data_IF_674330986320
#
_entry.id   IF_674330986320
#
_cell.length_a   1.000
_cell.length_b   1.000
_cell.length_c   1.000
_cell.angle_alpha   90.00
_cell.angle_beta   90.00
_cell.angle_gamma   90.00
#
_symmetry.space_group_name_H-M   'P 1'
#
loop_
_entity.id
_entity.type
_entity.pdbx_description
1 polymer ?
#
# COMPACT_ATOMS: atom_id res chain seq x y z
N UNK A 1 -14.66 20.50 -67.59
CA UNK A 1 -14.87 18.84 -68.19
C UNK A 1 -14.03 18.00 -67.67
N UNK A 2 -15.01 17.11 -66.59
CA UNK A 2 -16.11 17.11 -66.16
C UNK A 2 -15.59 16.22 -64.32
N UNK A 3 -16.40 16.56 -63.29
CA UNK A 3 -17.07 15.96 -62.71
C UNK A 3 -17.16 14.83 -62.12
N UNK A 4 -16.52 14.36 -60.75
CA UNK A 4 -17.30 13.83 -60.00
C UNK A 4 -17.34 14.25 -58.67
N UNK A 5 -19.17 14.27 -58.33
CA UNK A 5 -20.37 14.68 -56.77
C UNK A 5 -20.14 13.61 -56.42
N UNK A 6 -19.91 13.12 -55.27
CA UNK A 6 -21.00 12.28 -54.37
C UNK A 6 -20.55 13.33 -53.15
N UNK A 7 -22.08 13.67 -52.55
CA UNK A 7 -22.95 13.58 -50.79
C UNK A 7 -22.83 13.20 -49.90
N UNK A 8 -23.00 13.51 -48.39
CA UNK A 8 -22.77 12.93 -47.43
C UNK A 8 -24.11 12.41 -47.21
N UNK A 9 -23.64 10.68 -46.29
CA UNK A 9 -24.98 10.17 -45.48
C UNK A 9 -25.18 10.48 -44.55
N UNK A 10 -26.71 11.08 -44.20
CA UNK A 10 -27.01 11.62 -42.91
C UNK A 10 -27.04 10.41 -41.97
N UNK A 11 -27.21 11.26 -40.67
CA UNK A 11 -28.12 10.49 -39.45
C UNK A 11 -28.85 9.81 -39.73
N UNK A 12 -28.93 8.78 -39.09
CA UNK A 12 -30.40 8.24 -38.97
C UNK A 12 -30.17 7.66 -37.09
N UNK A 13 -31.48 7.78 -36.65
CA UNK A 13 -31.96 8.26 -35.16
C UNK A 13 -32.32 7.76 -34.39
N UNK A 14 -32.50 7.85 -33.10
CA UNK A 14 -32.46 6.54 -31.99
C UNK A 14 -34.21 6.43 -32.51
N UNK A 15 -33.80 5.05 -31.90
CA UNK A 15 -35.24 4.06 -31.78
C UNK A 15 -35.81 4.35 -29.85
N UNK A 16 -37.07 5.28 -29.86
CA UNK A 16 -37.57 4.66 -28.84
C UNK A 16 -38.13 3.16 -29.15
N UNK A 17 -37.94 2.27 -27.73
CA UNK A 17 -38.95 1.17 -27.63
C UNK A 17 -39.99 1.06 -26.19
N UNK A 18 -41.25 1.04 -26.59
CA UNK A 18 -42.39 2.26 -25.73
C UNK A 18 -43.01 1.08 -24.90
N UNK A 19 -43.16 1.13 -23.41
CA UNK A 19 -43.23 0.31 -22.33
C UNK A 19 -44.83 -0.55 -22.86
N UNK A 20 -44.71 -1.55 -22.34
CA UNK A 20 -46.13 -2.14 -22.32
C UNK A 20 -46.82 -1.57 -21.18
N UNK A 21 -48.59 -1.65 -21.10
CA UNK A 21 -49.58 -0.96 -20.25
C UNK A 21 -49.79 -1.86 -19.18
N UNK A 22 -50.02 -0.85 -17.98
CA UNK A 22 -50.39 -1.35 -17.03
C UNK A 22 -52.18 -1.54 -17.24
N UNK A 23 -52.36 -2.56 -16.64
CA UNK A 23 -54.19 -3.14 -16.79
C UNK A 23 -54.36 -3.35 -15.32
N UNK A 24 -55.22 -2.74 -14.79
CA UNK A 24 -56.23 -2.72 -13.60
C UNK A 24 -57.12 -3.92 -13.66
N UNK A 25 -57.01 -5.03 -12.53
CA UNK A 25 -58.53 -5.50 -11.95
C UNK A 25 -58.54 -6.70 -11.74
N UNK A 26 -58.92 -6.90 -10.07
CA UNK A 26 -60.13 -7.97 -10.20
C UNK A 26 -59.11 -9.29 -9.47
N UNK A 27 -59.69 -9.06 -7.81
CA UNK A 27 -59.60 -10.09 -6.90
C UNK A 27 -60.58 -11.70 -7.18
N UNK A 28 -60.36 -12.73 -6.90
CA UNK A 28 -60.89 -13.93 -6.24
C UNK A 28 -60.74 -15.13 -6.59
N UNK A 29 -59.93 -15.35 -5.09
CA UNK A 29 -60.58 -16.87 -4.53
C UNK A 29 -60.34 -18.27 -5.38
N UNK A 30 -59.50 -19.37 -5.15
CA UNK A 30 -59.23 -20.89 -4.87
C UNK A 30 -60.27 -21.70 -5.98
N UNK A 31 -59.43 -22.82 -6.20
CA UNK A 31 -59.33 -24.12 -5.49
C UNK A 31 -58.52 -25.09 -6.17
N UNK A 32 -57.89 -26.31 -5.60
CA UNK A 32 -57.53 -27.53 -5.83
C UNK A 32 -57.02 -27.58 -6.97
N UNK A 33 -55.66 -28.68 -7.37
CA UNK A 33 -55.38 -29.94 -7.23
C UNK A 33 -53.88 -30.65 -7.03
N UNK A 34 -53.31 -31.51 -6.49
CA UNK A 34 -52.57 -32.07 -6.40
C UNK A 34 -52.40 -32.43 -7.74
N UNK A 35 -51.05 -33.20 -8.22
CA UNK A 35 -50.42 -34.14 -8.92
C UNK A 35 -48.86 -34.01 -8.03
N UNK A 36 -48.93 -35.68 -7.90
CA UNK A 36 -47.49 -36.21 -7.26
C UNK A 36 -46.89 -36.39 -8.58
N UNK A 37 -45.47 -36.11 -8.68
CA UNK A 37 -44.73 -37.27 -9.29
C UNK A 37 -43.35 -37.29 -8.66
N UNK A 38 -43.44 -38.64 -8.25
CA UNK A 38 -42.34 -39.04 -7.75
C UNK A 38 -41.38 -39.67 -8.97
N UNK A 39 -40.33 -39.41 -8.92
CA UNK A 39 -39.13 -39.89 -9.69
C UNK A 39 -37.88 -40.28 -9.28
N UNK A 40 -37.51 -41.47 -8.93
CA UNK A 40 -36.25 -41.87 -8.16
C UNK A 40 -35.11 -41.75 -8.53
N UNK A 41 -34.48 -41.94 -7.88
CA UNK A 41 -32.88 -41.99 -7.71
C UNK A 41 -31.91 -42.72 -8.89
N UNK A 42 -30.77 -41.85 -9.47
CA UNK A 42 -29.85 -42.76 -10.11
C UNK A 42 -28.47 -41.64 -10.89
N UNK A 43 -27.87 -41.63 -10.27
CA UNK A 43 -26.21 -41.26 -10.82
C UNK A 43 -25.98 -40.80 -12.15
N UNK A 44 -25.57 -39.67 -12.18
CA UNK A 44 -24.47 -39.52 -12.92
C UNK A 44 -23.38 -38.17 -12.65
N UNK A 45 -22.56 -38.06 -12.33
CA UNK A 45 -21.60 -37.01 -11.87
C UNK A 45 -21.10 -36.79 -13.20
N UNK A 46 -20.50 -35.15 -13.37
CA UNK A 46 -19.85 -34.44 -14.23
C UNK A 46 -18.61 -34.25 -13.55
N UNK A 47 -17.60 -34.62 -13.36
CA UNK A 47 -16.25 -34.19 -13.37
C UNK A 47 -16.03 -32.13 -14.36
N UNK A 48 -16.18 -31.63 -13.05
CA UNK A 48 -15.37 -30.22 -13.73
C UNK A 48 -14.02 -30.62 -14.03
N UNK A 49 -13.66 -30.59 -15.55
CA UNK A 49 -11.83 -30.00 -15.96
C UNK A 49 -12.64 -29.40 -16.75
N UNK A 50 -12.17 -27.82 -15.72
CA UNK A 50 -11.82 -26.14 -16.80
C UNK A 50 -10.32 -26.52 -17.14
N UNK A 51 -10.24 -27.07 -18.40
CA UNK A 51 -8.69 -26.49 -19.38
C UNK A 51 -9.06 -25.06 -18.99
N UNK A 52 -7.81 -24.43 -18.36
CA UNK A 52 -7.12 -23.30 -18.37
C UNK A 52 -6.45 -22.99 -20.29
N UNK A 53 -7.28 -22.47 -20.83
CA UNK A 53 -6.58 -22.20 -22.49
C UNK A 53 -5.66 -20.51 -22.72
N UNK A 54 -4.57 -21.37 -22.11
CA UNK A 54 -3.79 -19.86 -22.34
C UNK A 54 -3.82 -18.98 -23.79
N UNK A 55 -4.41 -18.14 -23.73
CA UNK A 55 -4.47 -17.01 -24.89
C UNK A 55 -3.67 -15.51 -24.21
N UNK A 56 -2.91 -15.29 -25.01
CA UNK A 56 -1.85 -14.60 -24.77
C UNK A 56 -3.04 -12.97 -25.40
N UNK A 57 -2.43 -11.81 -24.79
CA UNK A 57 -2.22 -10.55 -25.02
C UNK A 57 -3.05 -9.27 -26.20
N UNK A 58 -3.08 -7.97 -25.41
CA UNK A 58 -3.95 -7.00 -26.29
C UNK A 58 -4.29 -5.98 -25.66
N UNK A 59 -3.42 -5.34 -24.68
CA UNK A 59 -3.59 -4.07 -24.29
C UNK A 59 -2.50 -3.76 -23.48
N UNK A 60 -1.66 -2.56 -23.62
CA UNK A 60 -0.10 -2.68 -23.54
C UNK A 60 0.03 -2.49 -22.11
N UNK A 61 1.64 -2.68 -21.91
CA UNK A 61 2.14 -3.23 -20.82
C UNK A 61 1.61 -3.94 -19.19
N UNK A 62 2.68 -4.97 -19.29
CA UNK A 62 2.46 -5.86 -17.88
C UNK A 62 4.20 -7.04 -18.33
N UNK A 63 5.16 -6.01 -17.94
CA UNK A 63 6.53 -6.31 -17.70
C UNK A 63 6.47 -7.66 -16.77
N UNK A 64 6.88 -8.57 -16.80
CA UNK A 64 7.52 -9.57 -16.21
C UNK A 64 8.72 -9.79 -16.30
N UNK A 65 9.74 -9.39 -14.90
CA UNK A 65 10.92 -9.52 -15.03
C UNK A 65 11.36 -11.04 -14.35
N UNK A 66 11.43 -11.74 -15.47
CA UNK A 66 12.40 -13.21 -15.38
C UNK A 66 13.88 -12.77 -15.29
N UNK A 67 14.77 -13.04 -14.16
CA UNK A 67 15.66 -13.37 -13.68
C UNK A 67 16.13 -14.77 -14.97
N UNK A 68 16.57 -15.50 -15.44
CA UNK A 68 17.42 -16.42 -16.00
C UNK A 68 18.51 -16.04 -16.16
N UNK A 69 19.43 -16.39 -15.49
CA UNK A 69 21.19 -16.44 -15.65
C UNK A 69 21.15 -17.85 -15.05
N UNK A 70 22.08 -18.62 -16.28
CA UNK A 70 21.93 -19.99 -16.09
C UNK A 70 23.34 -19.92 -17.04
N UNK A 71 24.92 -20.03 -16.24
CA UNK A 71 26.06 -20.37 -16.64
C UNK A 71 26.93 -21.75 -16.42
N UNK A 72 26.63 -23.07 -17.06
CA UNK A 72 27.15 -24.27 -16.23
C UNK A 72 29.03 -23.96 -16.09
N UNK A 73 29.20 -24.60 -14.72
CA UNK A 73 30.38 -24.96 -14.84
C UNK A 73 30.14 -25.87 -13.84
N UNK A 74 30.86 -27.03 -13.94
CA UNK A 74 31.13 -28.94 -13.47
C UNK A 74 31.67 -28.56 -12.59
N UNK A 75 31.19 -29.73 -10.98
CA UNK A 75 31.78 -29.90 -10.02
C UNK A 75 32.86 -31.02 -9.64
N UNK A 76 33.55 -30.79 -8.96
CA UNK A 76 34.49 -32.06 -8.60
C UNK A 76 34.88 -31.68 -7.43
N UNK A 77 34.58 -33.01 -6.43
CA UNK A 77 34.79 -33.60 -4.70
C UNK A 77 36.14 -33.21 -4.28
N UNK A 78 35.26 -32.60 -3.37
CA UNK A 78 35.07 -34.27 -1.19
C UNK A 78 36.40 -34.47 -1.16
N UNK A 79 36.68 -34.09 -0.09
CA UNK A 79 36.86 -34.97 1.02
C UNK A 79 37.02 -34.26 2.36
N UNK A 80 36.36 -34.29 3.88
CA UNK A 80 36.26 -35.40 4.61
C UNK A 80 36.68 -34.83 5.59
N UNK A 81 36.38 -34.66 6.99
CA UNK A 81 36.71 -35.30 8.52
C UNK A 81 37.65 -34.59 9.24
N UNK A 82 36.66 -33.74 10.37
CA UNK A 82 36.77 -34.27 11.73
C UNK A 82 37.78 -34.14 12.47
N UNK A 83 37.86 -33.36 13.48
CA UNK A 83 38.17 -33.80 15.34
C UNK A 83 39.97 -33.99 15.85
N UNK A 84 39.82 -32.91 16.75
CA UNK A 84 40.05 -33.84 18.01
C UNK A 84 41.16 -32.70 19.30
N UNK A 85 40.75 -31.87 20.05
CA UNK A 85 40.88 -31.92 21.39
C UNK A 85 42.39 -30.92 21.72
N UNK A 86 41.91 -29.98 23.24
CA UNK A 86 42.76 -30.02 23.91
C UNK A 86 44.28 -28.96 23.70
N UNK A 87 44.46 -27.94 24.47
CA UNK A 87 44.49 -28.06 26.27
C UNK A 87 44.36 -26.83 27.48
N UNK A 88 43.43 -27.09 28.36
CA UNK A 88 43.52 -26.41 29.41
C UNK A 88 45.04 -25.72 29.50
N UNK A 89 45.45 -24.48 30.86
CA UNK A 89 45.20 -24.05 31.88
C UNK A 89 45.31 -22.77 32.66
N UNK A 90 44.65 -22.57 33.73
CA UNK A 90 45.20 -21.57 34.35
C UNK A 90 44.47 -20.01 34.42
N UNK A 91 44.09 -19.33 34.79
CA UNK A 91 43.63 -17.73 35.52
C UNK A 91 44.56 -17.86 36.98
N UNK A 92 44.28 -16.74 37.65
CA UNK A 92 44.49 -15.81 38.18
C UNK A 92 45.78 -14.90 38.60
N UNK A 93 45.69 -13.42 38.56
CA UNK A 93 46.08 -12.59 39.62
C UNK A 93 45.94 -11.07 39.45
N UNK A 94 44.86 -10.79 40.05
CA UNK A 94 44.55 -9.18 40.20
C UNK A 94 44.84 -8.70 41.53
N UNK A 95 46.01 -7.60 41.43
CA UNK A 95 46.02 -6.67 42.73
C UNK A 95 45.95 -5.40 42.38
N UNK A 96 44.87 -4.58 43.52
CA UNK A 96 44.64 -3.63 43.63
C UNK A 96 45.94 -2.41 44.26
N UNK A 97 45.85 -1.49 44.07
CA UNK A 97 46.41 0.13 44.66
C UNK A 97 46.04 1.18 44.50
N UNK A 98 45.45 1.81 45.90
CA UNK A 98 45.11 3.03 45.88
C UNK A 98 45.75 3.95 46.21
N UNK A 99 45.04 5.06 46.01
CA UNK A 99 45.09 6.41 46.87
C UNK A 99 46.04 7.84 46.89
N UNK A 100 45.88 9.06 46.66
CA UNK A 100 46.13 9.74 47.95
C UNK A 100 46.11 11.70 46.85
N UNK A 101 45.24 12.27 48.05
CA UNK A 101 44.51 13.43 47.71
C UNK A 101 45.84 15.05 47.21
N UNK A 102 44.93 15.96 46.73
CA UNK A 102 45.75 17.19 47.34
C UNK A 102 44.55 18.06 46.94
N UNK A 103 43.83 19.37 47.82
CA UNK A 103 43.02 20.43 47.23
C UNK A 103 44.13 21.71 47.03
N UNK A 104 43.08 23.10 46.14
CA UNK A 104 43.35 24.23 46.52
C UNK A 104 41.97 24.84 45.51
N UNK A 105 41.34 26.04 45.79
CA UNK A 105 40.29 26.95 45.65
C UNK A 105 41.62 27.86 44.87
N UNK A 106 40.48 28.36 44.01
CA UNK A 106 40.71 30.07 43.88
C UNK A 106 40.25 30.76 42.62
N UNK A 107 39.08 31.29 42.68
CA UNK A 107 38.33 31.67 41.95
C UNK A 107 38.93 33.74 41.31
N UNK A 108 38.94 34.24 40.53
CA UNK A 108 37.64 35.44 40.63
C UNK A 108 37.62 35.87 38.86
N UNK A 109 36.27 36.10 38.85
CA UNK A 109 35.70 37.06 38.20
C UNK A 109 35.74 37.23 36.78
N UNK A 110 34.92 36.59 36.18
CA UNK A 110 34.47 36.87 34.44
C UNK A 110 33.26 36.80 34.57
N UNK A 111 33.30 38.62 33.71
CA UNK A 111 31.70 38.71 33.22
C UNK A 111 32.27 38.04 31.96
N UNK A 112 30.91 37.41 31.45
CA UNK A 112 30.77 37.23 30.25
C UNK A 112 29.09 37.40 29.93
N UNK A 113 29.30 37.55 28.65
CA UNK A 113 27.92 38.29 27.78
C UNK A 113 27.11 36.86 27.60
N UNK A 114 26.15 36.56 28.06
CA UNK A 114 25.59 36.03 27.86
C UNK A 114 24.62 35.80 25.68
N UNK A 115 25.82 35.38 25.56
CA UNK A 115 25.81 35.63 24.13
C UNK A 115 24.98 34.08 23.88
N UNK A 116 23.37 33.37 24.16
CA UNK A 116 22.85 32.71 23.59
C UNK A 116 23.27 31.89 21.80
N UNK A 117 24.52 31.25 22.57
CA UNK A 117 25.15 30.03 21.74
C UNK A 117 23.79 28.82 21.75
N UNK A 118 22.86 28.89 20.91
CA UNK A 118 22.44 27.91 20.21
C UNK A 118 23.62 27.05 19.97
N UNK A 119 24.69 26.16 20.90
CA UNK A 119 24.71 25.03 20.22
C UNK A 119 23.95 23.92 19.88
N UNK A 120 24.18 23.91 18.50
CA UNK A 120 23.61 22.74 17.89
C UNK A 120 22.99 21.41 18.47
N UNK A 121 22.58 20.77 18.94
CA UNK A 121 22.36 19.64 19.77
C UNK A 121 22.22 18.81 18.55
N UNK A 122 23.21 18.12 19.30
CA UNK A 122 24.45 16.53 18.43
C UNK A 122 22.98 15.96 17.88
N UNK A 123 23.06 15.60 17.11
CA UNK A 123 22.28 14.65 16.08
C UNK A 123 22.37 13.07 17.01
N UNK A 124 21.14 12.07 17.10
CA UNK A 124 21.30 10.75 17.43
C UNK A 124 20.74 10.05 16.16
N UNK A 125 20.77 8.87 16.42
CA UNK A 125 20.11 7.40 15.30
C UNK A 125 18.74 7.07 15.63
N UNK A 126 17.89 7.39 14.99
CA UNK A 126 16.48 6.68 15.34
C UNK A 126 15.93 5.63 14.27
N UNK A 127 15.15 4.83 14.90
CA UNK A 127 14.29 4.03 13.78
C UNK A 127 13.11 4.31 13.89
N UNK A 128 11.85 4.67 13.05
CA UNK A 128 10.58 4.68 12.85
C UNK A 128 10.01 3.48 12.54
N UNK A 129 9.80 2.38 13.59
CA UNK A 129 8.67 1.13 12.95
C UNK A 129 7.33 1.24 12.41
N UNK A 130 7.04 0.52 11.77
CA UNK A 130 6.00 0.42 11.39
C UNK A 130 5.31 -1.03 11.19
N UNK A 131 4.03 -1.04 11.42
CA UNK A 131 3.75 -2.48 11.36
C UNK A 131 2.04 -2.53 11.26
N UNK A 132 1.85 -3.34 10.35
CA UNK A 132 0.35 -4.05 9.92
C UNK A 132 -0.28 -4.58 10.90
N UNK A 133 -2.32 -3.51 11.46
CA UNK A 133 -2.46 -4.24 12.47
C UNK A 133 -4.16 -4.43 12.37
N UNK A 134 -5.20 -5.11 12.84
CA UNK A 134 -6.47 -5.85 12.57
C UNK A 134 -7.13 -6.37 14.11
N UNK A 135 -8.00 -5.61 14.57
CA UNK A 135 -8.68 -6.10 15.84
C UNK A 135 -6.86 -5.95 17.18
N UNK A 136 -6.37 -5.21 17.31
CA UNK A 136 -5.25 -4.57 18.11
C UNK A 136 -4.32 -6.10 17.85
N UNK A 137 -4.62 -6.67 16.45
CA UNK A 137 -2.75 -7.75 16.48
C UNK A 137 -1.89 -7.33 15.43
N UNK A 138 -0.94 -7.44 15.62
CA UNK A 138 0.10 -7.69 13.84
C UNK A 138 -0.39 -8.45 13.01
N UNK A 139 -0.32 -8.53 11.78
CA UNK A 139 -1.22 -9.36 10.65
C UNK A 139 0.02 -9.22 9.51
N UNK A 140 0.03 -9.96 8.57
CA UNK A 140 0.89 -10.11 7.57
C UNK A 140 0.21 -11.20 7.03
N UNK A 141 1.18 -11.79 5.69
CA UNK A 141 1.54 -12.57 4.87
C UNK A 141 0.36 -14.23 4.80
N UNK A 142 0.06 -14.80 6.30
CA UNK A 142 -0.83 -15.75 6.55
C UNK A 142 -1.66 -15.22 7.61
N UNK A 143 -2.31 -13.87 7.57
CA UNK A 143 -3.10 -13.84 8.77
C UNK A 143 -4.23 -13.33 7.97
N UNK A 144 -5.34 -13.55 8.79
CA UNK A 144 -6.51 -13.86 8.57
C UNK A 144 -7.54 -12.85 9.18
N UNK A 145 -7.59 -11.30 8.50
CA UNK A 145 -8.70 -10.34 9.11
C UNK A 145 -10.01 -10.96 9.49
N UNK A 146 -11.20 -10.57 10.23
CA UNK A 146 -12.14 -11.07 10.51
C UNK A 146 -12.82 -10.05 11.05
N UNK A 147 -14.21 -10.13 11.09
CA UNK A 147 -15.43 -8.82 11.36
C UNK A 147 -15.46 -7.94 10.84
N UNK A 148 -15.42 -8.57 9.26
CA UNK A 148 -15.39 -7.42 8.07
C UNK A 148 -16.86 -7.63 7.19
N UNK A 149 -17.01 -5.98 6.43
CA UNK A 149 -18.47 -6.20 6.34
C UNK A 149 -19.55 -5.50 7.10
N UNK A 150 -20.56 -5.34 6.03
CA UNK A 150 -21.94 -4.91 7.03
C UNK A 150 -22.22 -6.14 8.52
N UNK A 151 -22.30 -7.41 8.06
CA UNK A 151 -22.69 -8.33 8.91
C UNK A 151 -21.99 -8.57 9.55
N UNK A 152 -20.43 -8.18 9.49
CA UNK A 152 -19.02 -9.26 9.88
C UNK A 152 -18.60 -10.50 9.80
N UNK A 153 -19.02 -10.62 8.71
CA UNK A 153 -18.84 -12.06 8.35
C UNK A 153 -18.03 -12.44 6.88
N UNK A 154 -17.42 -11.50 6.55
CA UNK A 154 -16.50 -11.26 5.61
C UNK A 154 -15.03 -11.79 6.55
N UNK A 155 -14.25 -12.22 5.11
CA UNK A 155 -12.77 -12.30 5.86
C UNK A 155 -11.66 -11.56 4.84
N UNK A 156 -10.62 -11.14 5.32
CA UNK A 156 -8.97 -11.07 4.56
C UNK A 156 -8.47 -11.34 4.77
N UNK A 157 -7.40 -11.46 3.50
CA UNK A 157 -6.07 -12.01 3.89
C UNK A 157 -5.03 -11.59 2.84
N UNK A 158 -3.98 -10.40 3.83
CA UNK A 158 -3.10 -9.90 2.93
C UNK A 158 -2.43 -10.74 1.69
N UNK A 159 -2.02 -9.99 0.78
CA UNK A 159 -1.36 -10.24 -0.39
C UNK A 159 -0.46 -9.30 -0.92
N UNK A 160 -0.55 -8.05 -0.64
CA UNK A 160 0.46 -7.21 -0.81
C UNK A 160 0.06 -5.99 0.59
N UNK A 161 1.08 -5.44 0.74
CA UNK A 161 0.86 -3.63 1.33
C UNK A 161 2.05 -3.12 1.92
N UNK A 162 1.91 -2.18 0.88
CA UNK A 162 3.19 -1.42 0.40
C UNK A 162 2.69 0.27 0.73
N UNK A 163 3.46 1.44 1.31
CA UNK A 163 3.02 2.76 0.75
C UNK A 163 4.06 3.43 1.29
N UNK A 164 4.22 4.26 0.24
CA UNK A 164 5.34 5.82 0.20
C UNK A 164 5.15 6.98 1.96
N UNK A 165 6.39 6.96 2.49
CA UNK A 165 6.22 8.14 3.47
C UNK A 165 7.24 9.45 2.74
N UNK A 166 6.51 10.47 3.18
CA UNK A 166 7.52 11.54 2.72
C UNK A 166 6.89 12.75 4.20
N UNK A 167 7.59 13.52 3.82
CA UNK A 167 7.56 15.27 4.53
C UNK A 167 7.46 14.68 6.19
N UNK A 168 8.15 13.73 6.61
CA UNK A 168 8.56 13.09 8.25
C UNK A 168 8.89 14.61 9.05
N UNK A 169 7.98 14.66 10.07
CA UNK A 169 8.29 15.98 10.71
C UNK A 169 8.70 14.84 12.59
N UNK A 170 9.20 15.59 13.46
CA UNK A 170 8.95 15.32 14.51
C UNK A 170 8.86 16.38 15.60
N UNK A 171 8.34 15.99 16.71
CA UNK A 171 8.15 17.16 17.37
C UNK A 171 8.81 16.85 19.09
N UNK A 172 9.11 17.69 19.80
CA UNK A 172 9.55 17.38 21.40
C UNK A 172 8.22 17.23 21.97
N UNK A 173 8.83 17.57 23.22
CA UNK A 173 7.62 17.26 24.53
C UNK A 173 7.08 18.84 24.72
N UNK A 174 7.96 19.78 24.07
CA UNK A 174 7.19 21.23 24.34
C UNK A 174 6.80 21.89 22.87
N UNK A 175 6.73 20.77 21.95
CA UNK A 175 5.86 21.50 21.02
C UNK A 175 7.14 21.95 19.70
N UNK A 176 7.96 22.41 20.06
CA UNK A 176 9.00 22.21 19.22
C UNK A 176 9.41 20.98 17.94
N UNK A 177 9.31 21.47 16.84
CA UNK A 177 10.04 20.75 15.49
C UNK A 177 11.37 20.53 15.48
N UNK A 178 11.57 19.08 15.67
CA UNK A 178 12.95 19.05 15.37
C UNK A 178 13.71 18.80 14.31
N UNK A 179 14.86 18.91 13.82
CA UNK A 179 15.40 18.43 12.94
C UNK A 179 15.31 16.64 12.48
N UNK A 180 14.84 16.19 11.68
CA UNK A 180 14.98 15.39 10.98
C UNK A 180 15.77 15.10 9.79
N UNK A 181 17.21 14.00 9.57
CA UNK A 181 17.91 13.81 8.67
C UNK A 181 17.84 12.18 8.50
N UNK A 182 16.85 11.90 6.94
CA UNK A 182 17.18 10.80 6.86
C UNK A 182 17.61 9.91 6.16
N UNK A 183 18.28 8.60 6.57
CA UNK A 183 19.32 7.90 5.48
C UNK A 183 18.69 7.59 4.08
N UNK A 184 19.84 7.38 3.45
CA UNK A 184 19.53 7.08 1.67
C UNK A 184 20.04 5.64 1.55
N UNK A 185 19.31 4.61 1.43
CA UNK A 185 19.27 3.47 1.27
C UNK A 185 18.12 3.08 0.06
N UNK A 186 17.64 1.36 0.04
CA UNK A 186 17.35 1.04 -0.99
C UNK A 186 15.85 1.05 -0.53
N UNK A 187 15.35 1.66 0.19
CA UNK A 187 14.02 1.87 0.66
C UNK A 187 14.04 3.31 1.00
N UNK A 188 14.85 4.47 0.93
CA UNK A 188 14.87 5.67 0.86
C UNK A 188 15.82 6.45 0.07
N UNK A 189 14.52 7.90 -0.39
CA UNK A 189 15.30 8.27 -1.65
C UNK A 189 15.19 9.58 -0.91
N UNK A 190 16.69 10.59 -1.50
CA UNK A 190 16.03 12.24 -1.40
C UNK A 190 17.11 12.57 -2.40
N UNK A 191 16.40 13.69 -2.74
CA UNK A 191 16.65 14.52 -3.37
C UNK A 191 16.68 15.89 -2.93
N UNK A 192 17.17 16.80 -4.04
CA UNK A 192 16.80 18.44 -3.66
C UNK A 192 15.16 18.69 -3.93
N UNK A 193 15.03 17.94 -4.53
CA UNK A 193 12.90 18.24 -4.52
C UNK A 193 12.15 17.14 -3.73
N UNK A 194 12.67 16.71 -2.68
CA UNK A 194 12.25 15.96 -1.20
C UNK A 194 12.53 14.88 -0.85
N UNK A 195 11.86 13.99 0.14
CA UNK A 195 12.20 12.77 0.33
C UNK A 195 11.31 11.29 0.69
N UNK A 196 11.63 10.42 0.27
CA UNK A 196 10.34 9.43 -0.07
C UNK A 196 10.76 8.15 0.89
N UNK A 197 10.23 7.61 1.62
CA UNK A 197 10.67 5.91 1.75
C UNK A 197 9.59 5.30 1.86
N UNK A 198 10.13 3.77 1.02
CA UNK A 198 8.92 2.95 0.98
C UNK A 198 8.56 1.59 2.29
N UNK A 199 7.60 1.95 2.83
CA UNK A 199 7.11 0.29 3.70
C UNK A 199 6.74 -0.37 3.03
N UNK A 200 7.48 -1.68 3.56
CA UNK A 200 6.59 -2.65 2.56
C UNK A 200 6.56 -3.47 3.88
N UNK A 201 5.31 -4.28 4.32
CA UNK A 201 5.03 -5.15 5.08
C UNK A 201 4.64 -6.57 4.67
N UNK A 202 4.85 -6.94 3.53
CA UNK A 202 4.20 -8.69 3.04
C UNK A 202 5.53 -8.79 2.08
N UNK A 203 6.06 -9.71 2.54
CA UNK A 203 6.63 -10.97 1.28
C UNK A 203 5.36 -11.51 0.70
N UNK A 204 5.74 -11.28 -0.49
CA UNK A 204 5.63 -12.22 -1.92
C UNK A 204 6.00 -13.39 -1.82
N UNK A 205 6.38 -13.75 -0.73
CA UNK A 205 7.32 -15.48 -0.55
C UNK A 205 6.75 -16.42 -0.01
N UNK A 206 6.05 -16.35 0.97
CA UNK A 206 4.73 -17.14 1.77
C UNK A 206 3.43 -16.62 1.78
N UNK A 207 2.32 -17.57 2.37
CA UNK A 207 0.89 -17.94 2.45
C UNK A 207 0.74 -16.89 1.16
N UNK A 208 -0.55 -15.74 1.60
CA UNK A 208 -1.47 -15.27 0.95
C UNK A 208 -1.05 -14.48 0.15
N UNK A 209 -0.04 -14.03 0.45
CA UNK A 209 1.01 -13.00 -0.77
C UNK A 209 1.54 -13.93 -1.67
N UNK A 210 1.67 -15.14 -1.74
CA UNK A 210 2.18 -15.96 -2.92
C UNK A 210 1.09 -15.45 -4.32
N UNK A 211 1.91 -15.64 -5.83
CA UNK A 211 1.35 -14.64 -6.76
C UNK A 211 -0.28 -15.52 -7.67
N UNK A 212 -0.60 -16.62 -6.90
CA UNK A 212 -1.90 -16.83 -7.16
C UNK A 212 -3.09 -17.03 -5.92
N UNK A 213 -2.55 -16.63 -4.93
CA UNK A 213 -3.67 -15.83 -3.89
C UNK A 213 -4.57 -14.74 -4.09
N UNK A 214 -4.37 -14.00 -5.47
CA UNK A 214 -5.49 -12.91 -6.03
C UNK A 214 -4.89 -13.09 -7.31
N UNK A 215 -6.00 -12.58 -8.73
CA UNK A 215 -6.06 -12.41 -9.75
C UNK A 215 -4.50 -11.68 -10.52
N UNK A 216 -4.84 -10.46 -9.73
CA UNK A 216 -3.77 -9.51 -10.08
C UNK A 216 -2.65 -9.57 -8.88
N UNK A 217 -1.54 -10.20 -8.61
CA UNK A 217 -0.74 -10.28 -7.47
C UNK A 217 0.31 -9.09 -7.92
N UNK A 218 0.65 -7.83 -7.13
CA UNK A 218 1.91 -7.15 -7.41
C UNK A 218 2.84 -7.22 -5.61
N UNK A 219 2.96 -7.72 -5.28
CA UNK A 219 3.85 -7.88 -4.26
C UNK A 219 5.04 -8.53 -4.71
N UNK A 220 6.30 -7.93 -3.85
CA UNK A 220 7.67 -8.31 -3.65
C UNK A 220 7.74 -9.36 -2.81
N UNK A 221 9.31 -9.45 -2.90
CA UNK A 221 10.31 -10.21 -2.21
C UNK A 221 10.80 -9.45 -1.11
N UNK A 222 11.06 -8.29 -1.41
CA UNK A 222 11.55 -7.08 -0.35
C UNK A 222 10.42 -6.91 0.65
N UNK A 223 10.79 -6.47 2.03
CA UNK A 223 10.41 -6.39 3.10
C UNK A 223 11.01 -4.77 3.47
N UNK A 224 10.29 -3.65 3.81
CA UNK A 224 10.84 -2.58 4.77
C UNK A 224 9.70 -2.72 6.25
N UNK A 225 10.04 -2.36 7.35
CA UNK A 225 8.98 -2.02 8.27
C UNK A 225 9.58 -0.95 9.00
N UNK A 226 10.61 -0.11 8.05
CA UNK A 226 11.24 0.73 9.00
C UNK A 226 11.66 1.71 8.55
N UNK A 227 11.85 3.42 8.66
CA UNK A 227 12.13 4.24 8.36
C UNK A 227 13.53 4.51 9.07
N UNK A 228 15.01 5.00 8.93
CA UNK A 228 15.96 4.93 9.47
C UNK A 228 16.41 6.52 9.29
N UNK A 229 17.37 7.02 10.62
CA UNK A 229 17.77 8.09 9.92
C UNK A 229 18.67 8.80 11.25
N UNK A 230 18.53 10.04 11.44
CA UNK A 230 19.35 11.06 12.41
C UNK A 230 18.60 11.81 12.84
N UNK A 231 18.30 12.50 14.28
CA UNK A 231 17.16 13.50 14.90
C UNK A 231 18.08 13.91 15.89
N UNK A 232 17.79 15.41 16.57
CA UNK A 232 18.38 15.84 17.64
C UNK A 232 18.10 15.83 19.02
N UNK A 233 16.53 15.29 19.22
CA UNK A 233 16.07 15.00 20.44
C UNK A 233 15.82 13.48 20.74
N UNK A 234 15.86 12.59 21.77
CA UNK A 234 15.50 11.21 21.56
C UNK A 234 13.91 11.03 22.16
N UNK A 235 13.52 12.45 23.23
CA UNK A 235 12.43 12.80 23.57
C UNK A 235 11.18 12.96 22.48
N UNK A 236 11.34 12.26 21.54
CA UNK A 236 10.18 12.70 20.25
C UNK A 236 8.64 12.60 21.13
N UNK A 237 7.48 13.05 20.79
CA UNK A 237 6.39 13.11 21.64
C UNK A 237 5.17 13.10 20.61
N UNK A 238 5.27 13.62 19.49
CA UNK A 238 4.56 13.75 18.21
C UNK A 238 5.27 13.74 16.57
N UNK A 239 4.52 12.96 16.07
CA UNK A 239 5.15 12.64 14.86
C UNK A 239 4.12 12.58 13.56
N UNK A 240 4.55 13.50 12.61
CA UNK A 240 3.89 13.91 11.86
C UNK A 240 4.29 13.84 10.00
N UNK A 241 3.58 13.08 9.12
CA UNK A 241 3.58 12.61 7.63
C UNK A 241 2.85 12.91 6.64
N UNK A 242 3.15 12.39 5.52
CA UNK A 242 2.29 12.67 4.37
C UNK A 242 2.51 10.64 4.04
N UNK A 243 1.43 10.67 3.65
CA UNK A 243 1.46 8.99 2.75
C UNK A 243 1.48 9.02 1.06
N UNK A 244 2.60 9.23 0.86
CA UNK A 244 2.77 9.34 -1.04
C UNK A 244 4.04 9.98 -1.08
N UNK A 245 4.16 10.22 -2.69
CA UNK A 245 4.93 10.90 -3.65
C UNK A 245 4.55 12.20 -3.02
N UNK A 246 5.85 12.83 -2.83
CA UNK A 246 5.69 14.69 -3.17
C UNK A 246 5.44 14.56 -4.48
N UNK A 247 4.88 16.06 -4.87
CA UNK A 247 4.65 16.35 -6.23
C UNK A 247 5.77 16.94 -6.95
N UNK A 248 6.87 17.61 -6.01
CA UNK A 248 7.77 17.89 -6.54
C UNK A 248 8.86 16.59 -7.05
N UNK A 249 9.21 15.93 -6.37
CA UNK A 249 9.67 14.70 -6.24
C UNK A 249 9.18 13.83 -7.73
N UNK A 250 7.89 13.58 -7.56
CA UNK A 250 7.17 13.02 -8.72
C UNK A 250 7.81 13.40 -9.89
N UNK A 251 7.45 15.23 -9.94
CA UNK A 251 7.53 16.10 -11.43
C UNK A 251 9.12 16.08 -11.83
N UNK A 252 9.84 16.18 -11.03
CA UNK A 252 11.47 16.05 -10.95
C UNK A 252 11.98 14.49 -11.42
N UNK A 253 11.33 13.25 -11.37
CA UNK A 253 11.49 11.94 -11.85
C UNK A 253 11.43 11.61 -13.22
N UNK A 254 9.49 11.87 -13.52
CA UNK A 254 8.98 11.84 -14.35
C UNK A 254 9.11 12.50 -16.02
N UNK A 255 9.98 13.47 -15.66
CA UNK A 255 10.89 14.75 -16.58
C UNK A 255 12.05 13.59 -16.78
N UNK A 256 12.69 13.69 -15.85
CA UNK A 256 14.44 13.00 -16.25
C UNK A 256 14.22 11.53 -16.27
N UNK A 257 13.47 10.60 -15.71
CA UNK A 257 13.42 9.30 -15.83
C UNK A 257 12.96 8.75 -16.77
N UNK A 258 12.55 6.98 -17.26
CA UNK A 258 11.54 6.49 -17.62
C UNK A 258 10.92 5.71 -16.28
N UNK A 259 9.48 4.98 -16.24
CA UNK A 259 9.52 4.26 -15.32
C UNK A 259 10.49 2.99 -15.10
N UNK A 260 11.17 2.45 -15.90
CA UNK A 260 11.82 1.58 -15.91
C UNK A 260 13.01 1.73 -15.28
N UNK A 261 13.32 3.04 -15.56
CA UNK A 261 14.65 3.76 -14.57
C UNK A 261 14.31 4.30 -13.53
N UNK A 262 13.53 4.80 -13.16
CA UNK A 262 13.26 5.04 -11.82
C UNK A 262 13.55 4.89 -10.49
N UNK A 263 14.71 5.38 -10.09
CA UNK A 263 15.41 5.26 -8.58
C UNK A 263 14.75 4.50 -7.86
N UNK A 264 15.53 3.51 -6.92
CA UNK A 264 15.24 2.50 -5.53
C UNK A 264 14.29 4.11 -5.06
N UNK A 265 13.50 4.04 -3.88
CA UNK A 265 12.42 3.11 -3.84
C UNK A 265 11.17 2.94 -4.93
N UNK A 266 11.10 4.09 -5.98
CA UNK A 266 9.95 4.53 -6.89
C UNK A 266 9.31 3.89 -8.16
N UNK A 267 10.31 3.27 -8.29
CA UNK A 267 10.19 1.87 -9.44
C UNK A 267 9.02 0.78 -8.68
N UNK A 268 8.88 0.97 -7.60
CA UNK A 268 7.98 -0.22 -6.72
C UNK A 268 6.80 0.09 -7.23
N UNK A 269 6.11 1.33 -7.41
CA UNK A 269 4.65 1.37 -7.36
C UNK A 269 4.79 2.36 -8.29
N UNK A 270 5.17 2.14 -9.14
CA UNK A 270 5.05 3.50 -10.92
C UNK A 270 3.42 2.94 -11.03
N UNK A 271 3.00 3.62 -11.34
CA UNK A 271 1.28 3.83 -12.11
C UNK A 271 1.19 4.21 -13.49
N UNK A 272 1.17 3.20 -14.24
CA UNK A 272 1.46 3.56 -16.06
C UNK A 272 -0.09 4.33 -16.32
N UNK A 273 -1.30 3.82 -15.71
CA UNK A 273 -2.37 4.49 -16.80
C UNK A 273 -2.50 6.61 -15.67
N UNK A 274 -2.34 6.15 -14.92
CA UNK A 274 -1.78 7.87 -14.46
C UNK A 274 -0.95 8.57 -14.43
N UNK A 275 -0.10 8.36 -15.15
CA UNK A 275 1.31 8.17 -15.30
C UNK A 275 2.12 8.93 -13.91
N UNK A 276 1.97 8.35 -12.98
CA UNK A 276 2.24 8.46 -11.90
C UNK A 276 2.82 7.66 -10.61
N UNK A 277 2.64 7.65 -9.08
CA UNK A 277 2.41 6.72 -8.35
C UNK A 277 1.48 6.44 -7.52
N UNK A 278 1.77 5.14 -7.18
CA UNK A 278 0.29 4.72 -5.96
C UNK A 278 1.31 5.07 -4.99
N UNK A 279 0.24 5.49 -4.27
CA UNK A 279 0.75 5.94 -2.45
C UNK A 279 0.68 4.81 -1.83
N UNK A 280 -0.23 4.54 -1.76
CA UNK A 280 -0.80 3.45 -0.77
C UNK A 280 -1.24 1.88 -1.60
N UNK A 281 -0.71 1.31 -1.39
CA UNK A 281 -1.19 -0.43 -2.19
C UNK A 281 -1.24 -1.39 -1.13
N UNK A 282 -2.73 -2.28 -0.65
CA UNK A 282 -3.14 -2.81 -0.27
C UNK A 282 -3.96 -4.19 -1.21
N UNK A 283 -3.33 -5.04 -1.31
CA UNK A 283 -4.31 -6.35 -2.13
C UNK A 283 -4.19 -7.06 -1.29
N UNK A 284 -5.44 -7.67 -1.22
CA UNK A 284 -6.16 -9.62 -0.47
C UNK A 284 -6.98 -10.30 -0.96
N UNK A 285 -6.75 -11.43 -0.66
CA UNK A 285 -8.30 -12.26 -0.84
C UNK A 285 -9.49 -11.53 -0.27
N UNK A 286 -10.51 -12.04 -0.40
CA UNK A 286 -11.89 -11.76 0.19
C UNK A 286 -12.03 -12.92 0.05
N UNK A 287 -12.56 -13.56 1.43
CA UNK A 287 -13.95 -14.58 1.38
C UNK A 287 -15.93 -14.40 2.04
N UNK A 288 -16.37 -14.66 1.56
CA UNK A 288 -17.69 -14.11 1.88
C UNK A 288 -18.21 -15.67 2.88
N UNK A 289 -19.18 -15.36 3.95
CA UNK A 289 -19.59 -16.29 4.50
C UNK A 289 -20.23 -17.34 4.04
N UNK A 290 -20.49 -17.99 2.71
CA UNK A 290 -20.22 -18.61 1.96
C UNK A 290 -19.10 -19.85 1.20
N UNK A 291 -18.09 -19.05 1.49
CA UNK A 291 -16.80 -19.68 1.35
C UNK A 291 -16.55 -19.31 -0.43
N UNK A 292 -17.09 -18.15 -0.66
CA UNK A 292 -16.84 -17.67 -2.04
C UNK A 292 -15.67 -16.71 -2.40
N UNK A 293 -14.49 -16.87 -2.85
CA UNK A 293 -13.56 -16.23 -2.75
C UNK A 293 -13.22 -14.71 -4.04
N UNK A 294 -13.11 -14.06 -3.34
CA UNK A 294 -12.58 -12.98 -4.74
C UNK A 294 -10.82 -12.30 -3.92
N UNK A 295 -11.28 -11.17 -4.31
CA UNK A 295 -9.95 -10.41 -4.53
C UNK A 295 -10.53 -8.67 -4.41
N UNK A 296 -9.21 -8.20 -3.67
CA UNK A 296 -9.20 -6.96 -2.66
C UNK A 296 -8.53 -5.93 -3.49
N UNK A 297 -8.82 -4.73 -4.05
CA UNK A 297 -7.76 -3.83 -4.47
C UNK A 297 -8.05 -2.34 -3.59
N UNK A 298 -6.87 -1.97 -3.18
CA UNK A 298 -6.97 -0.71 -2.32
C UNK A 298 -5.84 0.02 -2.91
N UNK A 299 -5.77 1.10 -3.94
CA UNK A 299 -4.73 1.49 -4.09
C UNK A 299 -5.33 3.40 -4.07
N UNK A 300 -4.33 3.61 -3.72
CA UNK A 300 -4.45 5.62 -3.27
C UNK A 300 -3.36 5.82 -3.96
N UNK A 301 -3.64 6.77 -4.65
CA UNK A 301 -2.41 7.48 -5.70
C UNK A 301 -3.18 8.91 -6.61
N UNK A 302 -2.05 9.74 -7.01
CA UNK A 302 -2.37 11.09 -7.40
C UNK A 302 -2.81 10.80 -8.91
N UNK A 303 -4.44 11.39 -9.11
CA UNK A 303 -5.09 11.06 -11.00
C UNK A 303 -5.47 12.56 -11.05
N UNK A 304 -5.21 12.75 -12.53
CA UNK A 304 -5.74 13.84 -13.41
C UNK A 304 -4.16 14.53 -12.95
N UNK A 305 -3.25 14.14 -13.39
CA UNK A 305 -2.19 14.37 -13.25
C UNK A 305 -1.41 14.59 -15.04
N UNK A 306 -2.07 14.58 -15.99
CA UNK A 306 -1.72 14.65 -17.60
C UNK A 306 -3.19 14.85 -18.33
N UNK A 307 -2.68 15.74 -19.44
CA UNK A 307 -3.85 15.71 -20.42
C UNK A 307 -3.55 14.29 -21.37
N UNK A 308 -4.07 13.94 -22.36
CA UNK A 308 -4.32 13.56 -22.97
C UNK A 308 -3.02 13.05 -23.66
N UNK A 309 -2.02 12.42 -23.68
CA UNK A 309 -1.20 11.87 -24.54
C UNK A 309 0.12 13.02 -23.90
N UNK A 310 -0.08 13.42 -22.84
CA UNK A 310 1.27 14.18 -21.95
C UNK A 310 1.80 13.20 -20.82
N UNK A 311 3.01 13.48 -20.44
CA UNK A 311 3.84 12.91 -19.42
C UNK A 311 2.93 13.75 -17.88
N UNK A 312 3.02 13.01 -17.47
CA UNK A 312 2.39 13.61 -15.89
C UNK A 312 2.83 14.81 -15.43
N UNK A 313 2.32 15.97 -15.10
CA UNK A 313 3.00 16.97 -14.79
C UNK A 313 4.40 18.19 -15.22
N UNK A 314 4.16 17.92 -16.59
CA UNK A 314 4.45 18.21 -18.24
C UNK A 314 4.36 19.60 -18.08
N UNK A 315 3.46 19.84 -17.85
CA UNK A 315 2.55 21.16 -18.07
C UNK A 315 1.41 21.77 -16.90
N UNK A 316 1.61 21.11 -15.53
CA UNK A 316 1.18 21.66 -13.85
C UNK A 316 2.23 21.21 -13.15
N UNK A 317 1.86 21.89 -11.96
CA UNK A 317 2.68 21.46 -11.02
C UNK A 317 2.46 20.44 -9.73
N UNK A 318 0.88 20.25 -9.97
CA UNK A 318 0.38 19.25 -9.31
C UNK A 318 -0.45 18.37 -9.96
N UNK A 319 -0.98 16.99 -9.26
CA UNK A 319 -2.23 16.07 -10.18
C UNK A 319 -3.35 17.36 -9.83
N UNK A 320 -4.57 17.13 -10.38
CA UNK A 320 -5.65 17.28 -10.12
C UNK A 320 -6.39 16.91 -8.89
N UNK A 321 -5.89 16.00 -8.41
CA UNK A 321 -6.07 14.83 -7.40
C UNK A 321 -5.03 14.40 -6.87
N UNK A 322 -4.94 15.28 -5.60
CA UNK A 322 -3.44 15.02 -4.43
C UNK A 322 -3.48 13.27 -4.17
N UNK A 323 -4.61 13.08 -3.44
CA UNK A 323 -4.44 12.09 -3.14
C UNK A 323 -3.90 11.38 -1.87
N UNK A 324 -2.81 12.42 -1.22
CA UNK A 324 -1.80 11.80 -0.04
C UNK A 324 -2.51 12.15 0.68
N UNK A 325 -2.55 11.08 1.80
CA UNK A 325 -2.93 10.76 3.22
C UNK A 325 -1.64 11.77 4.29
N UNK A 326 -2.90 12.41 4.96
CA UNK A 326 -1.80 13.63 5.68
C UNK A 326 -2.45 12.73 7.67
N UNK A 327 -1.01 12.48 8.71
CA UNK A 327 -0.69 11.40 9.36
C UNK A 327 -0.03 12.39 10.54
N UNK A 328 -0.84 12.39 11.49
CA UNK A 328 -0.77 12.82 12.84
C UNK A 328 -0.39 12.51 14.18
N UNK A 329 0.55 12.06 14.49
CA UNK A 329 0.25 11.28 15.48
C UNK A 329 1.11 11.67 17.20
N UNK A 330 0.34 11.78 17.54
CA UNK A 330 0.33 12.40 19.35
C UNK A 330 0.48 11.27 20.37
N UNK A 331 1.84 11.63 21.75
CA UNK A 331 1.42 10.63 22.32
C UNK A 331 2.45 9.10 21.99
N UNK A 332 3.61 10.03 20.64
CA UNK A 332 4.20 8.83 20.42
C UNK A 332 5.39 8.59 20.94
N UNK A 333 6.31 7.52 21.74
CA UNK A 333 7.95 7.40 22.01
C UNK A 333 8.64 6.47 20.93
N UNK A 334 9.90 7.33 21.18
CA UNK A 334 10.71 7.54 19.48
C UNK A 334 11.60 6.02 20.00
N UNK A 335 11.54 5.99 21.17
CA UNK A 335 12.44 4.34 21.49
C UNK A 335 11.15 2.95 21.72
N UNK A 336 10.30 3.36 21.46
CA UNK A 336 8.96 1.93 22.18
C UNK A 336 8.11 1.52 20.85
N UNK A 337 7.77 3.27 20.28
CA UNK A 337 6.59 3.40 19.88
C UNK A 337 6.72 2.73 18.27
N UNK A 338 5.56 2.21 17.45
CA UNK A 338 5.41 1.65 16.10
C UNK A 338 4.32 2.57 15.67
N UNK A 339 4.59 2.98 14.62
CA UNK A 339 3.29 3.06 13.60
C UNK A 339 2.64 2.51 12.99
N UNK A 340 0.92 2.28 13.88
CA UNK A 340 0.28 1.08 13.14
C UNK A 340 -0.54 1.36 12.00
N UNK A 341 -0.89 0.80 10.82
CA UNK A 341 -1.66 0.56 10.46
C UNK A 341 -2.61 -0.41 10.63
N UNK A 342 -3.62 0.10 10.90
CA UNK A 342 -5.07 -0.16 11.07
C UNK A 342 -5.71 -0.87 10.12
N UNK A 343 -5.61 -1.86 9.16
CA UNK A 343 -6.14 -2.63 8.51
C UNK A 343 -7.67 -3.06 8.25
N UNK A 344 -8.18 -2.69 9.65
CA UNK A 344 -9.92 -3.12 9.93
C UNK A 344 -9.97 -1.56 9.77
N UNK A 345 -9.67 -0.62 10.52
CA UNK A 345 -10.06 0.95 10.02
C UNK A 345 -9.95 1.05 8.42
N UNK A 346 -9.11 0.90 7.45
CA UNK A 346 -8.99 1.01 6.28
C UNK A 346 -10.14 0.45 5.43
N UNK A 347 -10.37 -0.42 5.59
CA UNK A 347 -11.78 -1.34 5.08
C UNK A 347 -13.24 -1.54 5.99
N UNK A 348 -13.47 -0.01 7.30
CA UNK A 348 -14.42 -0.07 7.81
C UNK A 348 -15.70 0.49 6.85
N UNK A 349 -16.71 -0.06 7.04
CA UNK A 349 -17.78 0.45 6.30
C UNK A 349 -17.68 -0.10 4.70
N UNK A 350 -16.70 -0.52 4.25
CA UNK A 350 -16.82 -1.42 3.36
C UNK A 350 -17.96 -2.29 2.89
N UNK A 351 -18.50 -2.79 1.81
CA UNK A 351 -19.77 -3.85 1.66
C UNK A 351 -19.05 -5.17 0.96
N UNK A 352 -17.96 -4.92 0.43
CA UNK A 352 -17.59 -6.14 0.00
C UNK A 352 -17.78 -6.79 -1.50
N UNK A 353 -18.65 -5.86 -2.09
CA UNK A 353 -19.39 -6.22 -3.20
C UNK A 353 -18.61 -5.55 -4.32
N UNK A 354 -17.91 -6.51 -5.11
CA UNK A 354 -17.57 -5.90 -6.64
C UNK A 354 -17.58 -6.46 -7.84
N UNK A 355 -17.75 -5.36 -8.47
CA UNK A 355 -18.65 -5.78 -10.31
C UNK A 355 -17.38 -7.04 -10.74
N UNK A 356 -17.72 -7.75 -11.24
CA UNK A 356 -16.98 -9.28 -11.94
C UNK A 356 -16.97 -8.48 -13.67
N UNK A 357 -15.76 -8.30 -14.43
CA UNK A 357 -15.63 -7.88 -15.64
C UNK A 357 -15.19 -9.05 -16.57
N UNK A 358 -15.57 -9.68 -17.65
CA UNK A 358 -15.05 -10.42 -18.74
C UNK A 358 -13.67 -9.58 -19.26
N UNK A 359 -13.03 -10.61 -19.06
CA UNK A 359 -11.69 -10.42 -19.39
C UNK A 359 -11.13 -9.90 -20.80
N UNK A 360 -12.17 -9.77 -21.79
CA UNK A 360 -11.77 -9.66 -23.23
C UNK A 360 -12.31 -8.40 -23.38
N UNK A 361 -13.56 -8.48 -23.14
CA UNK A 361 -14.43 -7.25 -23.16
C UNK A 361 -14.50 -5.90 -22.10
N UNK A 362 -13.94 -6.10 -21.22
CA UNK A 362 -14.06 -5.62 -19.69
C UNK A 362 -15.81 -4.82 -19.68
N UNK A 363 -16.44 -5.73 -19.89
CA UNK A 363 -17.81 -5.51 -20.15
C UNK A 363 -18.03 -6.31 -18.23
N UNK A 364 -18.93 -5.39 -17.71
CA UNK A 364 -19.33 -5.53 -16.25
C UNK A 364 -20.42 -6.85 -16.54
N UNK A 365 -20.55 -8.30 -16.40
CA UNK A 365 -20.83 -9.69 -16.07
C UNK A 365 -21.41 -9.97 -14.98
N UNK A 366 -20.70 -9.32 -14.63
CA UNK A 366 -21.84 -9.77 -12.55
C UNK A 366 -21.75 -8.87 -11.73
N UNK A 367 -21.79 -9.11 -10.41
CA UNK A 367 -21.22 -8.86 -9.20
C UNK A 367 -20.56 -10.13 -8.07
N UNK A 368 -19.53 -9.87 -6.93
CA UNK A 368 -19.65 -10.89 -6.42
C UNK A 368 -18.53 -10.43 -5.46
N UNK A 369 -18.09 -11.22 -4.37
CA UNK A 369 -16.92 -10.65 -3.23
C UNK A 369 -16.14 -10.29 -3.40
N UNK A 370 -15.25 -8.84 -3.04
CA UNK A 370 -14.31 -8.17 -3.62
C UNK A 370 -14.47 -6.92 -3.53
N UNK A 371 -13.11 -6.51 -3.21
CA UNK A 371 -13.20 -4.96 -3.37
C UNK A 371 -12.00 -4.18 -4.07
N UNK A 372 -12.93 -2.62 -4.86
CA UNK A 372 -12.16 -2.33 -5.84
C UNK A 372 -11.97 -0.48 -5.30
N UNK A 373 -10.96 -0.13 -5.59
CA UNK A 373 -10.57 1.25 -5.79
C UNK A 373 -9.15 1.55 -5.93
N UNK A 374 -9.14 2.36 -6.85
CA UNK A 374 -7.91 2.43 -7.81
C UNK A 374 -8.30 4.21 -7.87
N UNK A 375 -8.41 4.79 -6.59
CA UNK A 375 -8.23 6.16 -6.93
C UNK A 375 -9.65 7.01 -7.98
N UNK A 376 -10.36 6.45 -7.97
CA UNK A 376 -11.35 6.98 -8.94
C UNK A 376 -12.72 7.07 -7.76
N UNK A 377 -13.58 7.53 -8.01
CA UNK A 377 -14.87 8.53 -7.05
C UNK A 377 -15.79 7.48 -8.23
N UNK A 378 -15.75 7.49 -9.20
CA UNK A 378 -16.85 6.20 -10.16
C UNK A 378 -16.62 4.51 -9.27
N UNK A 379 -15.58 3.99 -8.80
CA UNK A 379 -15.75 2.95 -8.18
C UNK A 379 -16.11 2.79 -6.55
N UNK A 380 -16.96 1.66 -6.28
CA UNK A 380 -18.16 1.49 -5.30
C UNK A 380 -17.37 1.78 -3.94
N UNK A 381 -16.31 1.28 -3.97
CA UNK A 381 -15.61 1.29 -2.54
C UNK A 381 -14.84 2.79 -2.23
N UNK A 382 -14.40 3.26 -3.49
CA UNK A 382 -13.26 4.46 -3.11
C UNK A 382 -13.64 5.15 -2.34
N UNK A 383 -14.65 5.73 -2.26
CA UNK A 383 -15.40 6.88 -1.13
C UNK A 383 -15.31 6.93 0.23
N UNK A 384 -15.64 5.12 0.69
CA UNK A 384 -15.79 4.83 1.57
C UNK A 384 -14.34 4.63 2.13
N UNK A 385 -13.36 4.24 1.55
CA UNK A 385 -11.68 3.97 1.51
C UNK A 385 -10.94 5.15 1.78
N UNK A 386 -11.65 6.34 1.13
CA UNK A 386 -10.50 7.31 0.96
C UNK A 386 -11.09 8.21 2.58
N UNK A 387 -12.38 8.09 2.86
CA UNK A 387 -12.71 9.03 4.34
C UNK A 387 -12.04 8.52 5.23
N UNK A 388 -11.80 6.93 5.54
CA UNK A 388 -11.11 6.25 6.47
C UNK A 388 -9.63 6.75 6.43
N UNK A 389 -8.87 7.38 5.44
CA UNK A 389 -7.76 7.86 5.06
C UNK A 389 -7.85 9.52 5.42
N UNK A 390 -9.02 10.15 5.67
CA UNK A 390 -9.12 11.32 6.07
C UNK A 390 -8.70 12.06 4.42
N UNK A 391 -9.00 11.51 3.11
CA UNK A 391 -8.83 11.95 2.15
C UNK A 391 -10.37 12.03 1.31
N UNK A 392 -10.35 13.63 1.02
CA UNK A 392 -12.05 13.50 0.50
C UNK A 392 -11.82 13.30 -1.21
N UNK A 393 -12.52 12.21 -1.43
CA UNK A 393 -13.08 11.79 -2.86
C UNK A 393 -13.44 12.89 -4.39
N UNK A 394 -13.99 13.66 -3.86
CA UNK A 394 -14.79 14.17 -4.53
C UNK A 394 -13.44 15.87 -5.25
N UNK A 395 -12.07 15.73 -4.37
CA UNK A 395 -11.27 16.56 -4.69
C UNK A 395 -9.81 16.62 -4.30
N UNK A 396 -9.76 15.25 -3.63
CA UNK A 396 -8.52 14.80 -3.85
C UNK A 396 -7.50 15.36 -1.72
N UNK A 397 -8.20 16.58 -1.36
CA UNK A 397 -8.08 16.81 -0.76
C UNK A 397 -7.75 16.42 0.72
N UNK A 398 -6.37 16.14 1.59
CA UNK A 398 -6.21 14.84 3.19
C UNK A 398 -6.52 16.58 3.92
N UNK A 399 -7.26 15.75 5.16
CA UNK A 399 -7.06 16.34 6.86
C UNK A 399 -6.95 15.35 7.38
N UNK A 400 -5.58 15.78 8.03
CA UNK A 400 -5.08 14.65 9.31
C UNK A 400 -5.71 13.95 10.73
N UNK A 401 -6.75 15.26 10.98
CA UNK A 401 -7.54 14.63 12.19
C UNK A 401 -8.77 14.43 11.70
N UNK A 402 -8.63 13.73 10.37
CA UNK A 402 -9.63 12.94 9.79
C UNK A 402 -9.15 11.00 9.62
N UNK A 403 -8.19 11.22 9.55
CA UNK A 403 -7.29 9.57 9.35
C UNK A 403 -7.17 8.68 10.40
N UNK A 404 -7.95 8.02 9.93
CA UNK A 404 -8.50 6.56 11.59
C UNK A 404 -7.62 5.53 11.12
N UNK A 405 -6.94 5.26 9.95
CA UNK A 405 -5.89 3.97 9.63
C UNK A 405 -4.46 4.28 10.00
N UNK A 406 -3.88 5.19 10.58
CA UNK A 406 -2.49 5.59 11.08
C UNK A 406 -2.72 5.78 12.72
N UNK A 407 -1.81 4.89 13.06
CA UNK A 407 -2.11 5.46 14.87
C UNK A 407 -0.97 5.02 15.54
N UNK A 408 -0.25 5.17 16.74
CA UNK A 408 0.63 5.29 17.14
C UNK A 408 0.19 4.19 18.45
N UNK A 409 1.14 3.26 18.47
CA UNK A 409 1.11 1.89 19.41
C UNK A 409 2.44 2.00 20.31
#
# INVERSE_FOLDING_TARGET
MPNARLEPTRHQACGEFSRPPILAGGARSAWLASRHMTMDCRTLAPTLLFAAVLGACGGDDAETSTNADGSTGDPTMSSTSATTASTTTTDPTATTTSATTATSETDPTGLDSSGGSTTGEALAPFSLRFAAVANGEEVGCGSTITGLGPDGEHTASPADLRFYISNLHMYAADGSEVTVELDVNDFQYTSDAGQVSLIDLTSNTQGDCEASAIAFAEGTARENDVITGMTQVADVTRISFDVGVPQAVMKDLINTTSAEAAPSPLGEMYWSWATGYRHFVFNFSVEDPEAVAGGGYLHIGSTDCAGDGELALENQDACGFLNTPKVDLDGFDLATGVVAVDLGRALEGVDFLAPIYDPKTFEIIGEGPGVECHSSPMQPHCGTIFASFGVDIDDGVSAADQDAVFAAQ
#
